data_IF_064458405093
#
_entry.id   IF_064458405093
#
_cell.length_a   1.000
_cell.length_b   1.000
_cell.length_c   1.000
_cell.angle_alpha   90.00
_cell.angle_beta   90.00
_cell.angle_gamma   90.00
#
_symmetry.space_group_name_H-M   'P 1'
#
loop_
_entity.id
_entity.type
_entity.pdbx_description
1 polymer ?
#
# COMPACT_ATOMS: atom_id res chain seq x y z
N UNK A 1 -14.99 4.74 17.07
CA UNK A 1 -15.04 3.30 16.04
C UNK A 1 -14.23 3.93 14.92
N UNK A 2 -13.43 3.05 14.75
CA UNK A 2 -12.64 3.01 13.35
C UNK A 2 -13.47 2.24 12.13
N UNK A 3 -13.40 2.52 10.84
CA UNK A 3 -14.40 1.86 10.22
C UNK A 3 -13.62 0.57 9.31
N UNK A 4 -13.91 -0.62 9.39
CA UNK A 4 -12.94 -1.86 9.24
C UNK A 4 -14.29 -2.67 7.84
N UNK A 5 -12.89 -2.80 7.08
CA UNK A 5 -13.74 -3.59 6.13
C UNK A 5 -12.88 -4.97 5.68
N UNK A 6 -14.12 -5.79 5.20
CA UNK A 6 -12.97 -7.23 4.85
C UNK A 6 -13.41 -7.41 3.11
N UNK A 7 -12.52 -7.58 2.78
CA UNK A 7 -12.68 -8.22 1.08
C UNK A 7 -11.77 -8.88 0.53
N UNK A 8 -11.39 -9.19 -1.12
CA UNK A 8 -10.07 -9.34 -1.87
C UNK A 8 -9.50 -8.71 -1.89
N UNK A 9 -8.02 -9.04 -2.08
CA UNK A 9 -7.64 -7.74 -2.67
C UNK A 9 -7.66 -6.89 -4.10
N UNK A 10 -8.37 -7.66 -5.07
CA UNK A 10 -8.64 -6.99 -6.51
C UNK A 10 -9.48 -6.18 -5.76
N UNK A 11 -10.84 -6.38 -5.29
CA UNK A 11 -11.98 -5.60 -4.82
C UNK A 11 -11.38 -4.24 -3.63
N UNK A 12 -10.71 -4.35 -3.42
CA UNK A 12 -9.83 -3.26 -2.69
C UNK A 12 -9.03 -2.26 -3.43
N UNK A 13 -8.25 -3.07 -4.53
CA UNK A 13 -8.12 -2.17 -5.44
C UNK A 13 -8.94 -1.41 -6.43
N UNK A 14 -9.76 -2.40 -6.62
CA UNK A 14 -10.99 -1.55 -7.42
C UNK A 14 -11.42 -0.23 -6.73
N UNK A 15 -11.71 -0.66 -5.43
CA UNK A 15 -12.40 0.77 -4.76
C UNK A 15 -11.43 1.70 -4.74
N UNK A 16 -10.29 1.68 -4.11
CA UNK A 16 -9.25 2.55 -4.15
C UNK A 16 -9.18 3.56 -5.44
N UNK A 17 -9.07 2.94 -6.01
CA UNK A 17 -9.24 3.30 -7.81
C UNK A 17 -10.04 4.35 -8.02
N UNK A 18 -11.71 3.43 -7.83
CA UNK A 18 -12.79 3.96 -8.36
C UNK A 18 -13.11 5.70 -7.14
N UNK A 19 -12.65 5.51 -5.58
CA UNK A 19 -12.24 6.71 -4.91
C UNK A 19 -11.10 7.61 -5.08
N UNK A 20 -10.27 7.68 -6.19
CA UNK A 20 -9.31 8.24 -6.52
C UNK A 20 -8.14 8.33 -5.36
N UNK A 21 -8.41 7.17 -4.82
CA UNK A 21 -7.39 6.91 -3.98
C UNK A 21 -5.79 6.25 -3.99
N UNK A 22 -4.44 7.06 -4.01
CA UNK A 22 -3.43 6.52 -4.42
C UNK A 22 -2.73 5.34 -3.24
N UNK A 23 -2.54 4.68 -3.63
CA UNK A 23 -2.27 2.95 -3.04
C UNK A 23 -0.47 2.71 -3.06
N UNK A 24 0.01 3.06 -2.18
CA UNK A 24 0.77 2.59 -1.77
C UNK A 24 1.93 1.58 -1.07
N UNK A 25 2.45 0.93 -1.71
CA UNK A 25 3.11 -0.56 -1.20
C UNK A 25 4.24 -0.65 -0.67
N UNK A 26 4.06 -0.72 0.58
CA UNK A 26 5.06 -1.12 1.69
C UNK A 26 6.54 -2.09 1.50
N UNK A 27 6.86 -2.30 0.76
CA UNK A 27 8.31 -3.16 0.42
C UNK A 27 9.76 -2.79 0.18
N UNK A 28 10.77 -3.73 1.24
CA UNK A 28 11.59 -3.36 1.66
C UNK A 28 12.82 -2.88 0.04
N UNK A 29 12.64 -3.32 -0.86
CA UNK A 29 13.32 -3.56 -2.40
C UNK A 29 12.75 -1.78 -2.58
N UNK A 30 11.80 -1.01 -2.29
CA UNK A 30 11.66 -0.08 -2.64
C UNK A 30 12.36 1.39 -2.80
N UNK A 31 12.93 1.97 -3.63
CA UNK A 31 13.61 3.03 -4.11
C UNK A 31 13.39 4.05 -3.01
N UNK A 32 11.93 4.52 -3.32
CA UNK A 32 11.89 5.68 -2.70
C UNK A 32 11.55 5.40 -1.00
N UNK A 33 11.34 5.96 0.01
CA UNK A 33 11.38 6.62 1.26
C UNK A 33 10.23 7.01 1.19
N UNK A 34 9.22 5.99 2.16
CA UNK A 34 7.89 7.09 2.93
C UNK A 34 7.70 8.40 3.01
N UNK A 35 8.58 8.64 3.26
CA UNK A 35 8.56 9.75 4.36
C UNK A 35 8.98 10.93 3.01
N UNK A 36 9.65 10.93 2.20
CA UNK A 36 9.41 11.45 1.19
C UNK A 36 8.60 11.43 0.00
N UNK A 37 7.35 10.82 0.71
CA UNK A 37 5.97 10.80 -0.45
C UNK A 37 4.93 11.91 0.42
N UNK A 38 4.76 12.85 -0.54
CA UNK A 38 3.58 13.20 -0.25
C UNK A 38 2.26 12.56 -0.23
N UNK A 39 1.62 12.48 1.22
CA UNK A 39 0.78 11.59 1.45
C UNK A 39 -0.52 12.81 1.40
N UNK A 40 -0.69 14.45 1.10
CA UNK A 40 -1.85 15.26 1.10
C UNK A 40 -2.83 14.44 0.27
N UNK A 41 -2.89 14.12 -0.34
CA UNK A 41 -3.58 13.45 -1.53
C UNK A 41 -4.41 12.30 -0.66
N UNK A 42 -5.41 11.80 -1.26
CA UNK A 42 -6.07 10.29 -0.25
C UNK A 42 -5.08 9.73 -1.03
N UNK A 43 -4.52 8.49 0.13
CA UNK A 43 -3.11 7.45 0.22
C UNK A 43 -4.06 6.38 1.32
N UNK A 44 -4.00 5.43 0.62
CA UNK A 44 -3.87 3.98 0.83
C UNK A 44 -2.32 3.47 1.24
N UNK A 45 -1.73 3.20 2.65
CA UNK A 45 -0.36 2.17 2.68
C UNK A 45 -0.86 0.90 2.41
N UNK A 46 -0.30 0.12 1.57
CA UNK A 46 -0.49 -1.44 1.68
C UNK A 46 0.23 -2.41 2.48
N UNK A 47 0.01 -2.73 3.67
CA UNK A 47 1.32 -3.61 4.33
C UNK A 47 1.01 -5.21 3.50
N UNK A 48 1.71 -6.05 3.66
CA UNK A 48 1.91 -7.70 3.50
C UNK A 48 1.82 -8.07 5.01
N UNK A 49 1.96 -9.41 4.68
CA UNK A 49 2.22 -10.60 5.87
C UNK A 49 3.75 -10.16 6.91
N UNK A 50 3.81 -10.57 7.94
CA UNK A 50 4.76 -9.98 8.32
C UNK A 50 6.02 -11.37 7.94
N UNK A 51 5.94 -12.32 7.49
CA UNK A 51 6.41 -13.17 7.12
C UNK A 51 6.91 -13.73 5.25
N UNK A 52 5.96 -13.19 4.89
CA UNK A 52 6.31 -12.81 3.16
C UNK A 52 6.04 -12.16 2.69
N UNK A 53 5.42 -11.00 2.98
CA UNK A 53 5.70 -9.34 2.35
C UNK A 53 4.56 -9.31 1.59
N UNK A 54 4.61 -7.84 0.62
CA UNK A 54 3.76 -8.21 -0.51
C UNK A 54 3.40 -9.20 -1.15
N UNK A 55 1.98 -9.47 -1.60
CA UNK A 55 1.80 -10.36 -2.65
C UNK A 55 2.45 -9.31 -4.25
N UNK A 56 3.29 -10.16 -5.03
CA UNK A 56 3.13 -9.61 -6.33
C UNK A 56 1.66 -8.93 -7.02
N UNK A 57 0.60 -9.46 -6.20
CA UNK A 57 -0.84 -8.79 -7.38
C UNK A 57 -0.27 -6.94 -6.57
N UNK A 58 -0.17 -6.33 -5.60
CA UNK A 58 0.24 -5.67 -4.51
C UNK A 58 1.23 -4.58 -5.34
N UNK A 59 2.45 -5.43 -5.93
CA UNK A 59 3.31 -4.76 -6.45
C UNK A 59 3.56 -3.95 -7.89
N UNK A 60 2.29 -4.98 -8.49
CA UNK A 60 1.91 -4.68 -10.00
C UNK A 60 0.79 -4.09 -9.94
N UNK A 61 -0.13 -3.75 -8.83
CA UNK A 61 -1.48 -2.67 -8.83
C UNK A 61 -1.07 -1.61 -8.56
N UNK A 62 -0.02 -1.33 -7.07
CA UNK A 62 -0.41 -0.19 -6.49
C UNK A 62 0.03 0.80 -7.19
N UNK A 63 0.23 2.15 -6.90
CA UNK A 63 0.04 3.23 -7.62
C UNK A 63 1.34 3.64 -7.51
N UNK A 64 2.21 3.79 -6.22
CA UNK A 64 3.76 3.42 -5.75
C UNK A 64 3.93 2.54 -4.87
N UNK A 65 5.81 2.15 -4.70
CA UNK A 65 5.96 1.30 -3.68
C UNK A 65 6.84 2.46 -3.21
N UNK A 66 6.65 2.06 -1.92
CA UNK A 66 7.52 2.97 -1.11
C UNK A 66 8.33 2.04 -0.01
N UNK A 67 9.28 2.40 0.79
CA UNK A 67 10.43 2.22 1.47
C UNK A 67 9.96 2.11 3.00
N UNK A 68 9.53 1.70 3.97
CA UNK A 68 9.21 1.75 5.28
C UNK A 68 10.74 0.89 5.75
N UNK A 69 11.51 1.51 6.23
CA UNK A 69 13.05 0.44 7.20
C UNK A 69 12.10 0.10 8.61
N UNK A 70 12.29 -1.79 8.10
CA UNK A 70 12.16 -2.27 9.74
C UNK A 70 13.83 -1.87 9.97
N UNK A 71 13.17 -1.25 11.43
CA UNK A 71 14.59 -1.69 12.60
C UNK A 71 14.44 -2.88 13.43
N UNK A 72 13.98 -3.77 13.18
CA UNK A 72 13.80 -4.92 14.15
C UNK A 72 15.78 -5.17 14.94
#
# INVERSE_FOLDING_TARGET
>A
TVQTAVCSSADAAAWLKANNISSYAAELQAAEFYQDIDFRMPSAIVMGTEAEGLTGFWLKNATKRIKIPMRG
#
